data_IF_551733531929
#
_entry.id   IF_551733531929
#
_cell.length_a   1.000
_cell.length_b   1.000
_cell.length_c   1.000
_cell.angle_alpha   90.00
_cell.angle_beta   90.00
_cell.angle_gamma   90.00
#
_symmetry.space_group_name_H-M   'P 1'
#
loop_
_entity.id
_entity.type
_entity.pdbx_description
1 polymer ?
#
# COMPACT_ATOMS: atom_id res chain seq x y z
N UNK A 1 37.51 55.23 -16.81
CA UNK A 1 36.35 54.77 -16.30
C UNK A 1 35.10 55.53 -18.12
N UNK A 2 34.33 54.88 -17.60
CA UNK A 2 32.62 55.82 -18.19
C UNK A 2 32.95 56.02 -19.44
N UNK A 3 31.43 55.75 -20.43
CA UNK A 3 31.05 56.12 -21.90
C UNK A 3 31.93 56.10 -22.93
N UNK A 4 31.13 55.99 -24.37
CA UNK A 4 29.68 55.54 -24.60
C UNK A 4 29.20 56.10 -26.22
N UNK A 5 28.65 55.83 -27.02
CA UNK A 5 28.14 55.89 -28.04
C UNK A 5 29.27 57.00 -29.71
N UNK A 6 28.46 56.40 -30.94
CA UNK A 6 27.05 55.98 -31.74
C UNK A 6 28.01 55.97 -32.88
N UNK A 7 26.64 56.20 -33.94
CA UNK A 7 26.90 56.46 -35.03
C UNK A 7 27.42 55.99 -36.44
N UNK A 8 26.88 55.40 -37.44
CA UNK A 8 25.52 55.10 -38.12
C UNK A 8 25.55 55.90 -39.59
N UNK A 9 25.69 54.87 -40.38
CA UNK A 9 24.60 55.04 -42.10
C UNK A 9 25.63 55.52 -43.49
N UNK A 10 25.28 54.48 -44.12
CA UNK A 10 25.30 54.51 -45.50
C UNK A 10 25.05 56.13 -46.86
N UNK A 11 25.41 55.96 -47.67
CA UNK A 11 25.76 54.84 -49.07
C UNK A 11 26.13 55.42 -50.33
N UNK A 12 25.93 54.65 -51.01
CA UNK A 12 25.37 54.74 -52.50
C UNK A 12 26.22 54.12 -53.86
N UNK A 13 25.59 53.49 -54.62
CA UNK A 13 26.17 53.00 -55.73
C UNK A 13 26.46 53.93 -57.01
N UNK A 14 27.28 52.72 -58.15
CA UNK A 14 26.55 52.75 -59.52
C UNK A 14 26.71 51.69 -60.32
N UNK A 15 25.87 51.04 -60.77
CA UNK A 15 25.43 50.85 -62.39
C UNK A 15 26.31 50.20 -63.21
N UNK A 16 25.81 49.36 -63.59
CA UNK A 16 25.68 48.28 -65.25
C UNK A 16 26.94 48.63 -65.80
N UNK A 17 27.15 46.55 -66.51
CA UNK A 17 27.06 46.49 -67.61
C UNK A 17 26.44 45.18 -68.11
N UNK A 18 25.50 44.59 -69.07
CA UNK A 18 25.35 43.70 -69.64
C UNK A 18 26.36 42.76 -70.11
N UNK A 19 26.45 41.18 -70.15
CA UNK A 19 26.55 40.64 -71.31
C UNK A 19 26.17 38.78 -70.67
N UNK A 20 24.88 38.54 -71.37
CA UNK A 20 24.78 37.66 -72.52
C UNK A 20 24.46 35.88 -72.02
N UNK A 21 23.33 35.73 -71.90
CA UNK A 21 22.97 34.08 -71.99
C UNK A 21 23.25 33.54 -73.33
N UNK A 22 24.19 32.45 -73.11
CA UNK A 22 23.26 30.83 -73.63
C UNK A 22 22.69 29.85 -72.65
N UNK A 23 21.32 29.65 -73.37
CA UNK A 23 20.22 28.78 -72.28
C UNK A 23 20.83 26.75 -72.54
N UNK A 24 20.69 26.17 -71.46
CA UNK A 24 20.64 24.71 -71.26
C UNK A 24 19.66 24.59 -70.85
N UNK A 25 18.40 23.86 -70.66
CA UNK A 25 17.69 23.68 -69.46
C UNK A 25 18.17 22.56 -68.96
N UNK A 26 18.50 23.12 -67.13
CA UNK A 26 18.77 22.66 -65.97
C UNK A 26 17.23 21.55 -65.87
N UNK A 27 16.81 20.53 -65.50
CA UNK A 27 15.92 19.71 -65.13
C UNK A 27 15.80 20.12 -63.32
N UNK A 28 14.95 21.38 -63.23
CA UNK A 28 14.62 20.99 -62.04
C UNK A 28 13.52 20.68 -60.96
N UNK A 29 14.54 19.17 -60.26
CA UNK A 29 13.67 18.56 -59.80
C UNK A 29 13.17 19.12 -58.25
N UNK A 30 11.61 19.15 -58.68
CA UNK A 30 10.96 19.93 -57.08
C UNK A 30 11.72 19.12 -55.77
N UNK A 31 12.01 19.75 -54.99
CA UNK A 31 12.49 18.75 -53.33
C UNK A 31 10.92 18.79 -53.00
N UNK A 32 10.78 17.70 -52.88
CA UNK A 32 9.87 17.13 -51.64
C UNK A 32 10.29 18.13 -50.26
N UNK A 33 9.55 18.74 -49.46
CA UNK A 33 9.84 18.95 -48.31
C UNK A 33 10.05 17.77 -47.42
N UNK A 34 11.30 17.31 -47.24
CA UNK A 34 11.04 16.44 -46.27
C UNK A 34 10.77 16.90 -44.95
N UNK A 35 9.07 16.77 -44.21
CA UNK A 35 8.92 16.55 -43.18
C UNK A 35 9.48 15.81 -42.28
N UNK A 36 10.26 16.69 -41.60
CA UNK A 36 10.98 16.36 -40.24
C UNK A 36 10.25 15.52 -39.38
N UNK A 37 10.25 14.06 -39.46
CA UNK A 37 9.11 13.22 -38.57
C UNK A 37 9.73 14.20 -37.35
N UNK A 38 8.72 13.70 -36.26
CA UNK A 38 9.18 14.55 -34.98
C UNK A 38 8.44 12.78 -34.39
N UNK A 39 9.61 12.24 -34.29
CA UNK A 39 9.47 11.44 -33.00
C UNK A 39 9.24 11.83 -31.28
N UNK A 40 8.88 11.88 -30.55
CA UNK A 40 8.50 12.01 -29.35
C UNK A 40 8.68 10.64 -28.24
N UNK A 41 9.50 11.20 -27.08
CA UNK A 41 9.31 10.17 -26.01
C UNK A 41 8.10 10.37 -25.05
N UNK A 42 7.35 9.68 -25.11
CA UNK A 42 6.45 9.60 -23.98
C UNK A 42 6.91 9.55 -22.43
N UNK A 43 7.53 10.28 -21.82
CA UNK A 43 7.67 10.05 -20.51
C UNK A 43 6.86 9.32 -18.97
N UNK A 44 7.79 8.94 -18.38
CA UNK A 44 6.92 8.67 -17.14
C UNK A 44 6.81 10.05 -15.94
N UNK A 45 5.38 10.05 -15.80
CA UNK A 45 5.41 11.36 -15.47
C UNK A 45 5.04 11.19 -13.79
N UNK A 46 5.70 12.68 -12.75
CA UNK A 46 5.59 12.55 -11.48
C UNK A 46 4.18 12.31 -11.08
N UNK A 47 3.68 11.05 -10.84
CA UNK A 47 2.30 10.96 -10.06
C UNK A 47 1.88 11.11 -8.70
N UNK A 48 3.26 11.26 -8.12
CA UNK A 48 3.29 11.91 -6.25
C UNK A 48 4.45 12.69 -6.51
N UNK A 49 4.56 13.84 -5.76
CA UNK A 49 5.42 14.37 -4.71
C UNK A 49 6.85 13.61 -4.44
N UNK A 50 6.44 12.58 -3.97
CA UNK A 50 7.76 11.34 -3.91
C UNK A 50 7.84 10.27 -4.55
N UNK A 51 7.52 10.34 -5.72
CA UNK A 51 7.71 9.67 -6.78
C UNK A 51 8.70 9.56 -7.45
N UNK A 52 9.63 7.97 -7.18
CA UNK A 52 11.42 8.26 -8.40
C UNK A 52 11.37 7.43 -9.34
N UNK A 53 10.50 6.30 -9.14
CA UNK A 53 9.85 5.78 -10.14
C UNK A 53 8.38 4.50 -10.03
N UNK A 54 7.52 4.67 -11.37
CA UNK A 54 7.07 3.47 -11.32
C UNK A 54 6.61 2.30 -12.06
N UNK A 55 5.51 1.56 -11.68
CA UNK A 55 5.47 0.35 -12.70
C UNK A 55 4.30 0.43 -13.44
N UNK A 56 4.39 -0.31 -14.58
CA UNK A 56 3.40 -0.66 -15.54
C UNK A 56 2.48 -1.46 -15.30
N UNK A 57 1.37 -1.05 -15.19
CA UNK A 57 0.54 -2.28 -14.60
C UNK A 57 0.22 -3.20 -15.87
N UNK A 58 -0.53 -2.31 -16.83
CA UNK A 58 -1.39 -2.76 -18.42
C UNK A 58 -1.13 -1.84 -18.96
N UNK A 59 -0.93 -1.82 -20.25
CA UNK A 59 -1.22 -0.65 -21.79
C UNK A 59 -2.53 -0.94 -22.36
N UNK A 60 -2.67 0.40 -22.17
CA UNK A 60 -4.64 0.83 -22.94
C UNK A 60 -4.47 0.86 -24.17
N UNK A 61 -3.79 1.09 -24.99
CA UNK A 61 -2.97 0.76 -26.45
C UNK A 61 -1.58 0.06 -26.68
N UNK A 62 -1.89 -0.23 -28.37
CA UNK A 62 -0.78 -1.26 -28.33
C UNK A 62 0.03 -0.50 -29.50
N UNK A 63 1.34 -1.03 -30.00
CA UNK A 63 2.21 -0.52 -30.60
C UNK A 63 1.15 -0.09 -31.99
N UNK A 64 1.25 0.97 -32.88
CA UNK A 64 0.19 1.56 -33.92
C UNK A 64 -1.02 1.89 -33.72
N UNK A 65 -1.57 1.46 -32.44
CA UNK A 65 -2.54 2.95 -32.16
C UNK A 65 -2.35 3.90 -32.59
N UNK A 66 -3.82 4.78 -32.86
CA UNK A 66 -3.41 6.13 -32.92
C UNK A 66 -4.42 6.71 -31.72
N UNK A 67 -3.32 7.31 -31.36
CA UNK A 67 -3.58 8.26 -29.86
C UNK A 67 -3.93 9.73 -30.13
N UNK A 68 -5.16 10.33 -29.27
CA UNK A 68 -5.32 11.32 -29.56
C UNK A 68 -4.96 11.89 -28.04
N UNK A 69 -4.72 13.53 -28.23
CA UNK A 69 -3.93 14.21 -27.14
C UNK A 69 -5.35 13.93 -25.74
N UNK A 70 -4.75 14.21 -25.13
CA UNK A 70 -5.98 13.63 -23.44
C UNK A 70 -6.45 12.51 -23.32
N UNK A 71 -5.77 11.51 -24.21
CA UNK A 71 -6.44 10.15 -24.24
C UNK A 71 -4.85 8.86 -23.28
N UNK A 72 -5.64 8.19 -22.79
CA UNK A 72 -4.70 7.59 -21.91
C UNK A 72 -4.37 6.31 -22.40
N UNK A 73 -2.99 6.04 -22.29
CA UNK A 73 -1.88 5.49 -23.09
C UNK A 73 -1.73 4.04 -22.08
N UNK A 74 -1.19 4.31 -21.05
CA UNK A 74 -0.96 3.02 -19.78
C UNK A 74 -1.29 3.83 -18.70
N UNK A 75 -1.94 2.42 -17.86
CA UNK A 75 -2.19 2.66 -16.87
C UNK A 75 -0.68 2.60 -15.29
N UNK A 76 -0.26 3.32 -14.40
CA UNK A 76 0.66 3.18 -13.82
C UNK A 76 0.45 2.97 -12.53
N UNK A 77 0.82 2.17 -11.59
CA UNK A 77 1.14 1.66 -10.36
C UNK A 77 1.98 2.64 -9.76
N UNK A 78 1.78 3.52 -9.07
CA UNK A 78 2.33 4.57 -8.60
C UNK A 78 3.11 4.04 -6.85
N UNK A 79 3.90 4.86 -6.63
CA UNK A 79 4.23 4.32 -4.82
C UNK A 79 2.60 4.51 -3.97
N UNK A 80 1.81 5.08 -4.55
CA UNK A 80 0.43 5.09 -3.76
C UNK A 80 -1.23 4.66 -4.39
N UNK A 81 -1.10 5.23 -5.40
CA UNK A 81 -2.36 4.62 -6.12
C UNK A 81 -2.32 4.46 -7.73
N UNK A 82 -2.99 3.74 -8.48
CA UNK A 82 -3.08 3.65 -10.03
C UNK A 82 -3.88 4.53 -10.64
N UNK A 83 -3.10 5.16 -11.55
CA UNK A 83 -3.25 6.22 -12.57
C UNK A 83 -2.97 6.37 -13.83
N UNK A 84 -3.91 6.67 -14.64
CA UNK A 84 -3.88 6.47 -15.96
C UNK A 84 -2.76 8.05 -16.57
N UNK A 85 -1.98 7.63 -17.18
CA UNK A 85 -1.38 8.59 -17.88
C UNK A 85 -1.61 8.39 -19.41
N UNK A 86 -1.51 9.96 -19.23
CA UNK A 86 -2.54 10.78 -20.68
C UNK A 86 -1.43 10.69 -22.06
N UNK A 87 -1.77 10.69 -23.03
CA UNK A 87 -0.64 11.66 -23.74
C UNK A 87 -0.87 13.03 -24.09
N UNK A 88 0.37 14.21 -24.35
CA UNK A 88 -0.47 15.29 -24.33
C UNK A 88 -0.11 15.43 -25.97
N UNK A 89 0.23 14.76 -26.84
CA UNK A 89 -0.07 14.50 -28.33
C UNK A 89 -0.19 13.74 -29.31
N UNK A 90 -1.04 14.43 -30.26
CA UNK A 90 -1.79 13.38 -31.00
C UNK A 90 -0.80 12.48 -31.82
N UNK A 91 -0.31 11.32 -32.50
CA UNK A 91 0.02 10.35 -33.11
C UNK A 91 -0.17 9.17 -32.94
N UNK A 92 0.56 7.92 -33.30
CA UNK A 92 0.45 6.38 -33.19
C UNK A 92 1.40 6.16 -32.36
N UNK A 93 1.29 5.31 -31.76
CA UNK A 93 2.33 4.51 -30.27
C UNK A 93 2.84 3.81 -31.31
N UNK A 94 4.59 4.00 -31.23
CA UNK A 94 5.31 3.62 -32.38
C UNK A 94 6.08 2.26 -32.01
N UNK A 95 6.30 2.38 -30.40
CA UNK A 95 7.50 1.51 -29.70
C UNK A 95 6.91 1.52 -27.95
N UNK A 96 7.03 -0.10 -27.34
CA UNK A 96 7.11 0.12 -26.34
C UNK A 96 8.09 -0.09 -25.93
N UNK A 97 8.89 0.67 -24.84
CA UNK A 97 10.67 0.77 -24.38
C UNK A 97 10.41 -0.15 -23.06
N UNK A 98 9.02 0.12 -22.47
CA UNK A 98 9.03 -0.33 -21.12
C UNK A 98 7.70 -1.64 -21.26
N UNK A 99 8.23 -2.57 -21.24
CA UNK A 99 6.64 -3.91 -20.85
C UNK A 99 5.68 -3.95 -19.72
N UNK A 100 5.02 -4.51 -19.90
CA UNK A 100 4.24 -4.62 -18.58
C UNK A 100 4.65 -5.28 -17.90
N UNK A 101 4.25 -4.73 -16.49
CA UNK A 101 5.17 -5.42 -15.49
C UNK A 101 6.44 -4.66 -14.90
N UNK A 102 7.12 -3.74 -16.00
CA UNK A 102 8.25 -3.22 -15.33
C UNK A 102 8.30 -2.01 -14.95
N UNK A 103 9.51 -1.63 -14.50
CA UNK A 103 9.66 -0.19 -13.98
C UNK A 103 10.34 0.45 -14.44
N UNK A 104 9.99 1.92 -14.39
CA UNK A 104 10.48 2.93 -15.45
C UNK A 104 11.05 4.26 -14.42
N UNK A 105 11.68 4.73 -14.15
CA UNK A 105 11.94 5.75 -13.21
C UNK A 105 11.71 7.25 -13.74
N UNK A 106 10.90 8.37 -12.60
CA UNK A 106 10.29 9.10 -13.02
C UNK A 106 11.23 10.29 -14.05
N UNK A 107 10.55 10.82 -15.43
CA UNK A 107 11.08 11.37 -16.42
C UNK A 107 12.01 10.70 -17.19
N UNK A 108 12.39 8.92 -17.17
CA UNK A 108 12.35 8.21 -18.10
C UNK A 108 11.29 7.78 -19.85
N UNK A 109 11.96 7.88 -20.45
CA UNK A 109 11.21 7.50 -22.03
C UNK A 109 10.61 5.93 -21.38
N UNK A 110 9.18 5.73 -21.71
CA UNK A 110 8.22 4.80 -21.56
C UNK A 110 8.20 4.21 -22.62
N UNK A 111 7.45 4.73 -23.75
CA UNK A 111 7.38 4.52 -25.35
C UNK A 111 7.63 5.82 -26.34
N UNK A 112 7.68 5.47 -27.39
CA UNK A 112 7.93 6.45 -28.27
C UNK A 112 6.70 6.73 -29.36
N UNK A 113 6.38 7.74 -29.58
CA UNK A 113 4.91 7.95 -30.50
C UNK A 113 5.76 8.87 -31.79
N UNK A 114 5.00 8.09 -32.91
CA UNK A 114 5.74 8.68 -34.03
C UNK A 114 4.56 9.70 -34.32
N UNK A 115 4.17 10.80 -35.28
CA UNK A 115 3.25 11.75 -36.13
C UNK A 115 2.55 11.02 -36.88
N UNK A 116 3.28 10.34 -38.09
CA UNK A 116 2.80 9.38 -39.21
C UNK A 116 3.17 8.13 -39.01
N UNK A 117 2.22 7.32 -39.91
CA UNK A 117 1.79 5.81 -39.94
C UNK A 117 3.89 5.23 -40.50
N UNK A 118 4.05 5.59 -41.57
CA UNK A 118 5.16 5.38 -42.25
C UNK A 118 6.32 5.51 -41.28
N UNK A 119 6.83 6.20 -39.87
CA UNK A 119 7.65 6.10 -38.73
C UNK A 119 7.76 5.31 -37.97
N UNK A 120 6.56 4.63 -37.75
CA UNK A 120 6.83 3.32 -36.73
C UNK A 120 7.94 2.62 -36.73
N UNK A 121 8.67 2.16 -37.97
CA UNK A 121 9.49 1.40 -38.35
C UNK A 121 10.67 2.09 -37.86
N UNK A 122 11.00 3.25 -37.85
CA UNK A 122 12.13 4.08 -37.93
C UNK A 122 11.87 4.35 -36.24
N UNK A 123 11.36 4.69 -35.37
CA UNK A 123 11.34 4.58 -33.83
C UNK A 123 11.53 3.29 -33.23
N UNK A 124 10.50 2.10 -33.72
CA UNK A 124 11.50 0.73 -33.36
C UNK A 124 12.79 0.57 -33.59
N UNK A 125 13.51 1.01 -34.58
CA UNK A 125 14.87 0.90 -34.43
C UNK A 125 15.65 1.82 -33.79
N UNK A 126 14.81 2.87 -33.06
CA UNK A 126 15.36 3.74 -31.79
C UNK A 126 15.46 3.04 -30.46
N UNK A 127 14.40 2.37 -30.38
CA UNK A 127 13.75 2.05 -29.38
C UNK A 127 15.17 0.77 -28.87
N UNK A 128 15.33 0.59 -30.30
CA UNK A 128 16.18 -1.36 -30.12
C UNK A 128 17.42 -1.09 -30.37
N UNK A 129 18.38 0.39 -30.65
CA UNK A 129 19.61 1.19 -30.10
C UNK A 129 19.88 1.82 -28.87
N UNK A 130 18.61 1.84 -28.15
CA UNK A 130 18.78 2.00 -26.68
C UNK A 130 19.12 1.03 -25.51
N UNK A 131 18.50 0.30 -26.10
CA UNK A 131 18.23 -1.24 -24.98
C UNK A 131 20.28 -1.67 -25.04
N UNK A 132 21.08 -0.93 -24.44
CA UNK A 132 21.98 -1.49 -23.70
C UNK A 132 22.31 -1.43 -22.28
N UNK A 133 22.82 -2.14 -21.38
CA UNK A 133 23.50 -1.81 -20.00
C UNK A 133 24.79 -1.20 -20.15
N UNK A 134 25.12 -0.14 -19.87
CA UNK A 134 26.50 0.26 -19.75
C UNK A 134 26.70 -0.24 -18.49
N UNK A 135 27.46 -1.26 -18.36
CA UNK A 135 28.50 -1.67 -17.24
C UNK A 135 29.36 -0.83 -16.40
N UNK A 136 29.51 -0.28 -15.09
CA UNK A 136 30.46 -0.87 -14.55
C UNK A 136 31.70 0.52 -15.03
N UNK A 137 31.92 1.25 -13.91
CA UNK A 137 34.10 1.90 -13.55
C UNK A 137 34.31 0.94 -13.01
N UNK A 138 35.79 0.00 -13.78
CA UNK A 138 36.61 -0.68 -12.38
C UNK A 138 37.91 0.48 -12.49
N UNK A 139 37.67 0.61 -11.10
CA UNK A 139 39.28 0.70 -10.50
C UNK A 139 40.58 1.76 -10.84
N UNK A 140 41.19 2.27 -10.27
CA UNK A 140 42.29 3.14 -9.46
C UNK A 140 41.89 3.03 -7.93
N UNK A 141 42.58 2.31 -7.44
CA UNK A 141 43.63 1.71 -6.21
C UNK A 141 44.31 2.45 -5.34
N UNK A 142 44.76 2.17 -4.06
CA UNK A 142 45.42 2.12 -2.90
C UNK A 142 44.88 1.93 -1.89
N UNK A 143 45.56 0.82 -1.20
CA UNK A 143 44.64 0.69 0.47
C UNK A 143 46.04 1.41 1.87
N UNK A 144 45.50 1.19 2.75
CA UNK A 144 46.40 1.74 4.02
C UNK A 144 46.17 0.66 4.80
N UNK A 145 47.05 0.12 5.67
CA UNK A 145 47.62 -1.66 6.21
C UNK A 145 47.16 -2.05 7.37
N UNK A 146 46.79 -3.28 7.66
CA UNK A 146 46.54 -3.84 8.82
C UNK A 146 47.70 -3.04 9.84
N UNK A 147 46.57 -3.36 11.66
CA UNK A 147 47.37 -3.86 12.73
C UNK A 147 46.92 -5.12 12.73
N UNK A 148 47.79 -5.96 13.32
CA UNK A 148 47.61 -6.96 14.13
C UNK A 148 47.19 -7.06 15.54
N UNK A 149 46.70 -8.09 15.60
CA UNK A 149 46.66 -8.82 17.13
C UNK A 149 45.42 -10.21 17.31
N UNK A 150 47.10 -11.26 17.38
CA UNK A 150 47.18 -12.61 17.38
C UNK A 150 46.11 -12.97 18.73
N UNK A 151 45.18 -13.77 18.77
CA UNK A 151 45.37 -15.08 19.89
C UNK A 151 44.60 -16.26 19.54
N UNK A 152 45.75 -16.91 19.32
CA UNK A 152 45.29 -18.10 19.60
C UNK A 152 44.25 -19.12 20.33
N UNK A 153 43.61 -19.65 19.44
CA UNK A 153 43.81 -21.51 19.54
C UNK A 153 43.09 -22.27 20.55
N UNK A 154 41.95 -23.16 20.70
CA UNK A 154 41.45 -24.06 21.43
C UNK A 154 40.83 -25.02 20.66
N UNK A 155 41.30 -26.20 20.30
CA UNK A 155 40.77 -27.07 19.27
C UNK A 155 39.87 -28.04 19.92
N UNK A 156 39.14 -28.90 19.32
CA UNK A 156 38.33 -30.40 19.70
C UNK A 156 37.61 -30.71 20.49
N UNK A 157 36.42 -31.55 20.57
CA UNK A 157 36.75 -32.57 19.99
C UNK A 157 34.92 -33.60 19.96
N UNK A 158 35.00 -34.39 19.10
CA UNK A 158 33.86 -35.49 19.36
C UNK A 158 32.36 -35.05 19.16
N UNK A 159 31.70 -35.98 18.15
CA UNK A 159 30.24 -36.43 18.11
C UNK A 159 30.31 -37.86 19.18
N UNK A 160 28.70 -38.18 19.40
CA UNK A 160 28.06 -39.37 18.53
C UNK A 160 26.08 -38.91 19.03
N UNK A 161 25.86 -39.34 17.96
CA UNK A 161 24.14 -40.47 17.86
C UNK A 161 24.08 -41.41 18.93
N UNK A 162 23.11 -42.08 18.83
CA UNK A 162 21.85 -42.44 18.32
C UNK A 162 20.32 -42.43 18.92
N UNK A 163 19.64 -42.89 18.94
CA UNK A 163 18.56 -43.57 17.30
C UNK A 163 17.33 -43.42 17.22
N UNK A 164 16.39 -43.06 16.20
CA UNK A 164 15.12 -43.32 15.84
C UNK A 164 14.22 -45.16 16.31
N UNK A 165 12.80 -44.75 16.40
CA UNK A 165 12.20 -45.65 15.45
C UNK A 165 11.16 -45.41 14.79
N UNK A 166 11.10 -46.41 13.86
CA UNK A 166 10.12 -46.89 12.33
C UNK A 166 8.59 -47.11 12.87
N UNK A 167 7.72 -46.39 12.27
CA UNK A 167 6.82 -47.48 11.77
C UNK A 167 6.31 -46.98 10.46
N UNK A 168 6.26 -48.42 9.06
CA UNK A 168 5.56 -47.86 7.94
C UNK A 168 4.28 -48.45 7.87
N UNK A 169 3.83 -47.32 6.68
CA UNK A 169 2.75 -47.76 5.77
C UNK A 169 1.87 -49.41 5.58
N UNK A 170 0.75 -48.72 5.93
CA UNK A 170 -0.11 -49.41 4.67
C UNK A 170 -1.60 -49.02 4.50
N UNK A 171 -1.88 -49.22 2.90
CA UNK A 171 -3.24 -48.92 2.29
C UNK A 171 -4.06 -50.03 2.15
N UNK A 172 -5.05 -49.64 1.44
CA UNK A 172 -6.06 -50.73 1.22
C UNK A 172 -7.23 -51.57 1.96
N UNK A 173 -8.64 -51.80 1.97
CA UNK A 173 -9.37 -51.66 0.49
C UNK A 173 -10.46 -52.00 1.10
N UNK A 174 -11.88 -51.77 0.75
CA UNK A 174 -13.13 -52.30 0.34
C UNK A 174 -13.21 -53.60 0.58
N UNK A 175 -14.01 -54.39 1.22
CA UNK A 175 -14.37 -55.61 1.35
C UNK A 175 -16.13 -55.89 1.18
N UNK A 176 -17.22 -55.76 0.58
CA UNK A 176 -18.68 -55.69 0.98
C UNK A 176 -18.51 -57.47 0.32
N UNK A 177 -18.70 -58.12 1.28
CA UNK A 177 -20.21 -59.28 0.81
C UNK A 177 -20.76 -60.37 1.78
N UNK A 178 -21.68 -60.98 1.53
CA UNK A 178 -23.03 -60.79 1.36
C UNK A 178 -23.50 -61.89 2.55
N UNK A 179 -25.33 -61.57 2.38
CA UNK A 179 -26.37 -62.91 2.81
C UNK A 179 -27.22 -63.07 4.19
N UNK A 180 -27.79 -62.99 3.64
CA UNK A 180 -29.33 -62.86 2.87
C UNK A 180 -30.52 -62.86 3.63
N UNK A 181 -31.49 -62.17 2.51
CA UNK A 181 -32.89 -62.13 2.57
C UNK A 181 -33.99 -62.46 3.97
N UNK A 182 -35.06 -61.91 4.13
CA UNK A 182 -35.91 -62.13 5.24
C UNK A 182 -36.62 -60.65 5.04
N UNK A 183 -37.07 -59.82 4.26
CA UNK A 183 -38.54 -59.15 4.25
C UNK A 183 -38.68 -57.63 5.22
N UNK A 184 -38.34 -56.51 4.03
CA UNK A 184 -38.39 -54.97 4.29
C UNK A 184 -38.98 -54.40 5.84
N UNK A 185 -38.16 -55.19 6.52
CA UNK A 185 -37.88 -54.31 7.61
C UNK A 185 -36.91 -53.75 8.20
N UNK A 186 -36.77 -52.18 8.58
CA UNK A 186 -35.31 -51.61 8.54
C UNK A 186 -35.07 -51.72 9.86
N UNK A 187 -34.01 -52.42 10.25
CA UNK A 187 -33.70 -52.72 11.92
C UNK A 187 -32.38 -51.52 12.12
N UNK A 188 -33.28 -50.50 12.53
CA UNK A 188 -32.76 -48.89 13.54
C UNK A 188 -33.04 -48.90 14.78
N UNK A 189 -32.38 -48.22 15.54
CA UNK A 189 -32.80 -47.96 17.13
C UNK A 189 -33.89 -46.68 17.36
N UNK A 190 -34.49 -46.68 17.98
CA UNK A 190 -34.91 -45.42 18.04
C UNK A 190 -34.50 -44.10 18.13
N UNK A 191 -33.50 -43.83 18.98
CA UNK A 191 -32.95 -43.05 18.36
C UNK A 191 -32.40 -42.57 17.24
N UNK A 192 -31.99 -43.52 16.39
CA UNK A 192 -31.71 -43.16 14.85
C UNK A 192 -32.59 -42.75 14.06
N UNK A 193 -34.01 -43.37 14.40
CA UNK A 193 -35.13 -43.10 13.84
C UNK A 193 -35.66 -41.99 13.79
N UNK A 194 -35.35 -41.32 15.57
CA UNK A 194 -36.28 -40.00 15.48
C UNK A 194 -35.00 -38.88 14.58
N UNK A 195 -33.69 -38.69 14.74
CA UNK A 195 -32.16 -38.50 13.98
C UNK A 195 -32.65 -38.21 12.28
N UNK A 196 -33.24 -39.57 11.78
CA UNK A 196 -33.17 -39.52 10.58
C UNK A 196 -34.21 -39.00 10.03
N UNK A 197 -35.84 -39.26 11.22
CA UNK A 197 -36.64 -38.09 10.91
C UNK A 197 -36.62 -36.43 10.58
N UNK A 198 -35.58 -35.88 11.76
CA UNK A 198 -35.35 -34.49 12.02
C UNK A 198 -34.38 -34.26 10.70
N UNK A 199 -33.40 -35.18 10.12
CA UNK A 199 -32.46 -34.58 9.26
C UNK A 199 -32.75 -35.01 7.65
N UNK A 200 -34.02 -35.27 7.69
CA UNK A 200 -34.79 -35.74 6.33
C UNK A 200 -34.18 -36.94 5.65
N UNK A 201 -33.42 -38.39 6.00
CA UNK A 201 -32.28 -38.73 5.75
C UNK A 201 -32.92 -40.09 5.66
N UNK A 202 -32.97 -40.45 4.19
CA UNK A 202 -33.63 -42.05 3.70
C UNK A 202 -33.14 -43.25 4.58
N UNK A 203 -33.27 -43.92 5.80
CA UNK A 203 -32.88 -45.15 6.37
C UNK A 203 -32.39 -46.25 5.74
N UNK A 204 -33.03 -46.32 4.51
CA UNK A 204 -33.30 -47.19 3.13
C UNK A 204 -31.68 -47.69 2.41
N UNK A 205 -31.01 -46.49 2.47
CA UNK A 205 -29.50 -46.30 1.64
C UNK A 205 -28.86 -46.76 2.75
N UNK A 206 -28.88 -46.23 4.53
CA UNK A 206 -27.73 -46.16 5.43
C UNK A 206 -27.31 -47.54 5.60
N UNK A 207 -26.07 -48.09 5.92
CA UNK A 207 -25.68 -49.31 6.30
C UNK A 207 -24.93 -48.89 7.59
N UNK A 208 -25.65 -49.87 8.50
CA UNK A 208 -25.77 -49.84 9.98
C UNK A 208 -24.79 -50.46 10.43
N UNK A 209 -24.06 -49.43 11.28
CA UNK A 209 -22.42 -50.24 12.14
C UNK A 209 -23.03 -50.89 13.39
N UNK A 210 -24.06 -51.18 14.13
CA UNK A 210 -24.35 -52.13 14.74
C UNK A 210 -24.34 -53.08 14.85
N UNK A 211 -24.23 -53.67 16.63
CA UNK A 211 -24.62 -55.17 16.51
C UNK A 211 -25.77 -55.95 15.60
N UNK A 212 -25.52 -56.86 15.18
CA UNK A 212 -26.54 -57.76 13.91
C UNK A 212 -26.84 -56.69 12.30
N UNK A 213 -26.34 -55.86 12.40
CA UNK A 213 -25.96 -54.56 11.28
C UNK A 213 -27.61 -53.44 11.53
N UNK A 214 -27.52 -53.13 12.76
CA UNK A 214 -28.25 -52.12 13.04
C UNK A 214 -27.85 -51.00 13.24
N UNK A 215 -28.89 -49.89 12.36
CA UNK A 215 -28.65 -48.46 12.21
C UNK A 215 -28.48 -47.67 13.47
N UNK A 216 -27.46 -46.87 13.72
CA UNK A 216 -27.27 -46.32 15.18
C UNK A 216 -27.09 -44.81 14.72
N UNK A 217 -27.57 -43.92 16.02
CA UNK A 217 -27.82 -42.86 15.41
C UNK A 217 -26.01 -42.10 14.86
N UNK A 218 -24.95 -42.72 14.67
CA UNK A 218 -23.48 -42.23 14.22
C UNK A 218 -23.86 -42.36 12.70
N UNK A 219 -24.32 -43.39 12.32
CA UNK A 219 -24.63 -43.78 10.77
C UNK A 219 -25.30 -43.20 10.12
N UNK A 220 -26.44 -42.03 10.95
CA UNK A 220 -27.56 -41.45 10.24
C UNK A 220 -26.78 -39.33 9.80
N UNK A 221 -26.42 -39.53 11.10
CA UNK A 221 -25.09 -37.99 11.22
C UNK A 221 -24.12 -38.55 10.30
N UNK A 222 -23.62 -39.55 10.04
CA UNK A 222 -22.36 -39.63 8.48
C UNK A 222 -23.77 -39.75 7.16
N UNK A 223 -24.44 -40.35 7.00
CA UNK A 223 -25.16 -40.34 5.98
C UNK A 223 -25.47 -38.98 6.05
N UNK A 224 -26.16 -38.08 6.73
CA UNK A 224 -26.26 -36.56 6.52
C UNK A 224 -25.19 -35.81 6.41
N UNK A 225 -24.47 -35.57 6.92
CA UNK A 225 -22.96 -35.03 6.56
C UNK A 225 -22.43 -35.51 5.12
N UNK A 226 -23.08 -36.89 4.53
CA UNK A 226 -22.12 -37.16 3.36
C UNK A 226 -23.44 -36.61 2.43
N UNK A 227 -24.49 -36.66 2.54
CA UNK A 227 -25.56 -35.47 1.61
C UNK A 227 -25.66 -34.73 1.39
N UNK A 228 -24.78 -33.72 2.45
CA UNK A 228 -24.50 -32.56 2.07
C UNK A 228 -23.31 -31.93 1.19
N UNK A 229 -22.70 -32.88 1.03
CA UNK A 229 -21.69 -32.57 0.31
C UNK A 229 -21.75 -33.32 -1.34
N UNK A 230 -22.83 -33.90 -1.84
CA UNK A 230 -23.07 -34.39 -3.20
C UNK A 230 -24.32 -34.05 -3.83
N UNK A 231 -24.53 -32.29 -3.93
CA UNK A 231 -24.98 -32.13 -4.96
C UNK A 231 -24.77 -30.65 -5.93
N UNK A 232 -23.77 -31.28 -6.98
CA UNK A 232 -23.78 -29.84 -7.58
C UNK A 232 -22.97 -30.35 -8.87
N UNK A 233 -23.60 -31.80 -10.09
CA UNK A 233 -23.32 -31.69 -11.15
C UNK A 233 -24.23 -32.35 -12.04
N UNK A 234 -24.95 -31.23 -12.78
CA UNK A 234 -25.44 -31.34 -14.44
C UNK A 234 -25.50 -30.32 -14.93
N UNK A 235 -24.95 -30.25 -16.11
CA UNK A 235 -25.09 -28.80 -16.76
C UNK A 235 -25.94 -27.97 -17.73
N UNK A 236 -26.45 -27.42 -17.65
CA UNK A 236 -27.09 -26.75 -18.50
C UNK A 236 -26.32 -25.13 -19.25
N UNK A 237 -26.26 -25.12 -20.58
CA UNK A 237 -25.61 -24.08 -21.65
C UNK A 237 -26.36 -22.69 -21.39
N UNK A 238 -25.80 -21.73 -21.06
CA UNK A 238 -26.00 -20.09 -21.67
C UNK A 238 -24.75 -19.30 -21.19
N UNK A 239 -24.70 -18.25 -21.70
CA UNK A 239 -23.54 -17.43 -22.44
C UNK A 239 -22.75 -16.58 -21.19
N UNK A 240 -21.51 -16.63 -21.01
CA UNK A 240 -20.59 -15.95 -20.51
C UNK A 240 -20.57 -14.67 -19.84
N UNK A 241 -20.56 -13.82 -18.75
CA UNK A 241 -20.06 -13.18 -18.83
C UNK A 241 -18.63 -13.45 -18.08
N UNK A 242 -17.73 -12.32 -18.77
CA UNK A 242 -16.25 -13.28 -18.10
C UNK A 242 -15.88 -12.67 -15.97
N UNK A 243 -16.14 -14.15 -16.02
CA UNK A 243 -15.76 -14.15 -14.16
C UNK A 243 -14.30 -13.95 -14.13
N UNK A 244 -13.60 -12.68 -13.55
CA UNK A 244 -12.70 -12.58 -13.20
C UNK A 244 -12.02 -13.58 -12.02
N UNK A 245 -11.21 -14.14 -12.38
CA UNK A 245 -11.01 -15.41 -11.71
C UNK A 245 -10.40 -15.00 -9.97
N UNK A 246 -11.19 -15.65 -9.00
CA UNK A 246 -10.93 -15.02 -7.88
C UNK A 246 -9.15 -15.85 -7.24
N UNK A 247 -8.52 -14.67 -7.63
CA UNK A 247 -7.16 -15.43 -7.37
C UNK A 247 -7.30 -16.55 -6.03
N UNK A 248 -6.69 -17.44 -5.91
CA UNK A 248 -6.56 -17.91 -4.60
C UNK A 248 -5.35 -17.16 -4.04
N UNK A 249 -5.37 -16.73 -2.63
CA UNK A 249 -4.11 -15.95 -2.34
C UNK A 249 -2.95 -16.96 -2.08
N UNK A 250 -1.85 -16.28 -2.76
CA UNK A 250 -1.11 -16.98 -2.66
C UNK A 250 -0.74 -17.87 -1.65
N UNK A 251 -0.27 -19.15 -1.53
CA UNK A 251 -0.14 -19.84 -0.04
C UNK A 251 1.57 -19.34 0.08
N UNK A 252 1.72 -19.03 1.53
CA UNK A 252 3.41 -18.73 1.74
C UNK A 252 4.09 -19.32 1.16
N UNK A 253 5.04 -19.28 0.31
CA UNK A 253 5.89 -20.49 0.00
C UNK A 253 7.21 -20.06 0.73
N UNK A 254 7.70 -21.31 1.68
CA UNK A 254 8.96 -21.02 2.62
C UNK A 254 10.38 -21.39 1.37
N UNK A 255 10.95 -20.13 2.28
CA UNK A 255 12.37 -20.06 1.36
C UNK A 255 12.37 -19.22 0.02
N UNK A 256 11.35 -19.04 -0.26
CA UNK A 256 11.62 -18.72 -2.19
C UNK A 256 11.58 -16.83 -1.80
N UNK A 257 12.72 -16.30 -2.47
CA UNK A 257 12.50 -15.02 -2.30
C UNK A 257 11.66 -13.71 -3.38
N UNK A 258 10.65 -13.18 -2.78
CA UNK A 258 9.66 -12.13 -2.77
C UNK A 258 10.28 -10.95 -2.94
N UNK A 259 10.25 -10.12 -4.70
CA UNK A 259 10.43 -8.90 -4.61
C UNK A 259 9.30 -7.71 -3.86
N UNK A 260 9.87 -6.63 -3.68
CA UNK A 260 8.82 -5.96 -2.88
C UNK A 260 8.15 -5.27 -3.76
N UNK A 261 6.76 -5.01 -3.46
CA UNK A 261 5.92 -3.93 -4.69
C UNK A 261 6.81 -2.58 -4.48
N UNK A 262 6.21 -1.73 -5.81
CA UNK A 262 6.14 -0.29 -5.76
C UNK A 262 6.08 -0.03 -4.14
N UNK A 263 4.64 0.02 -3.91
CA UNK A 263 4.36 0.74 -2.28
C UNK A 263 5.41 0.13 -1.14
N UNK A 264 5.98 -0.92 -1.32
CA UNK A 264 6.91 -1.42 0.09
C UNK A 264 8.10 -1.00 -0.25
N UNK A 265 8.73 -0.84 -1.40
CA UNK A 265 9.80 -0.35 -2.19
C UNK A 265 9.46 1.53 -1.56
N UNK A 266 8.55 2.43 -1.96
CA UNK A 266 8.57 3.62 -1.01
C UNK A 266 8.38 3.26 0.53
N UNK A 267 7.88 2.80 0.60
CA UNK A 267 7.54 2.61 2.78
C UNK A 267 9.12 2.36 3.22
N UNK A 268 9.95 1.44 2.10
CA UNK A 268 10.97 1.29 2.65
C UNK A 268 11.78 2.43 3.05
N UNK A 269 12.16 3.24 1.69
CA UNK A 269 12.77 4.48 1.58
C UNK A 269 12.65 5.66 2.55
N UNK A 270 11.28 5.88 2.74
CA UNK A 270 10.58 7.07 3.51
C UNK A 270 11.12 6.28 5.50
N UNK A 271 11.01 4.86 5.57
CA UNK A 271 11.43 4.68 7.07
C UNK A 271 12.89 4.50 7.31
N UNK A 272 13.92 4.28 6.14
CA UNK A 272 14.83 4.47 6.00
C UNK A 272 15.54 6.29 6.19
N UNK A 273 14.75 6.89 5.63
CA UNK A 273 15.09 8.35 5.63
C UNK A 273 14.65 8.63 7.41
N UNK A 274 13.62 8.31 8.26
CA UNK A 274 13.14 8.55 9.13
C UNK A 274 14.18 7.77 10.26
N UNK A 275 15.15 6.71 10.31
CA UNK A 275 16.11 6.67 11.14
C UNK A 275 17.56 7.73 11.18
N UNK A 276 17.31 8.44 10.24
CA UNK A 276 18.63 9.82 10.48
C UNK A 276 18.10 10.79 11.57
N UNK A 277 16.97 10.89 11.60
CA UNK A 277 15.79 11.66 12.73
C UNK A 277 16.19 11.65 13.96
N UNK A 278 16.92 12.51 14.95
CA UNK A 278 16.85 12.24 16.50
C UNK A 278 15.65 12.03 16.86
N UNK A 279 14.95 10.71 17.29
CA UNK A 279 13.95 10.54 18.29
C UNK A 279 14.27 10.40 19.33
N UNK A 280 12.98 11.11 20.41
CA UNK A 280 12.91 10.58 21.64
C UNK A 280 11.58 10.30 21.90
N UNK A 281 11.19 8.92 22.52
CA UNK A 281 9.59 8.62 22.92
C UNK A 281 9.57 8.84 24.38
N UNK A 282 7.78 9.20 24.49
CA UNK A 282 7.43 9.86 26.06
C UNK A 282 5.93 8.44 26.22
N UNK A 283 6.00 7.96 27.21
CA UNK A 283 4.89 7.02 27.24
C UNK A 283 3.93 7.85 28.38
N UNK A 284 2.82 7.85 28.12
CA UNK A 284 1.80 8.29 29.40
C UNK A 284 0.60 7.70 29.16
N UNK A 285 0.05 7.25 30.36
CA UNK A 285 -1.02 6.36 30.85
C UNK A 285 -2.44 7.81 30.85
N UNK A 286 -3.33 7.08 30.63
CA UNK A 286 -4.25 8.19 30.67
C UNK A 286 -5.64 7.11 31.25
N UNK A 287 -6.58 7.57 31.86
CA UNK A 287 -7.56 7.27 32.61
C UNK A 287 -8.51 7.39 31.11
N UNK A 288 -9.48 6.52 30.88
CA UNK A 288 -10.63 6.45 29.46
C UNK A 288 -12.04 6.48 30.22
N UNK A 289 -12.24 6.15 30.99
CA UNK A 289 -13.75 6.13 31.49
C UNK A 289 -14.85 7.10 31.52
N UNK A 290 -14.41 8.05 31.02
CA UNK A 290 -15.38 9.28 30.68
C UNK A 290 -14.82 9.30 29.19
N UNK A 291 -14.44 8.71 28.44
CA UNK A 291 -14.66 8.53 27.10
C UNK A 291 -14.88 7.46 26.59
N UNK A 292 -14.71 6.14 27.05
CA UNK A 292 -15.93 5.41 26.85
C UNK A 292 -17.38 5.81 27.49
N UNK A 293 -17.57 6.09 27.94
CA UNK A 293 -18.73 6.52 28.28
C UNK A 293 -19.43 7.77 27.22
N UNK A 294 -18.63 8.89 26.45
CA UNK A 294 -18.84 9.37 25.88
C UNK A 294 -19.55 8.55 25.08
N UNK A 295 -18.51 7.82 23.98
CA UNK A 295 -18.32 6.96 22.98
C UNK A 295 -19.61 6.65 23.31
N UNK A 296 -20.37 5.55 23.87
CA UNK A 296 -21.46 4.78 23.83
C UNK A 296 -22.58 5.91 23.76
N UNK A 297 -22.46 6.91 24.06
CA UNK A 297 -23.86 7.55 23.62
C UNK A 297 -23.68 8.10 22.19
N UNK A 298 -22.54 8.02 21.53
CA UNK A 298 -22.75 9.07 20.28
C UNK A 298 -21.90 8.10 19.18
N UNK A 299 -21.78 6.22 19.58
CA UNK A 299 -21.65 5.85 18.55
C UNK A 299 -22.41 4.95 17.69
N UNK A 300 -23.63 5.27 17.61
CA UNK A 300 -25.20 4.92 17.19
C UNK A 300 -25.05 5.91 15.96
N UNK A 301 -24.32 7.24 15.96
CA UNK A 301 -24.19 8.21 15.57
C UNK A 301 -23.37 8.21 14.48
N UNK A 302 -22.41 6.92 14.25
CA UNK A 302 -21.25 6.86 13.10
C UNK A 302 -20.37 7.75 13.54
N UNK A 303 -20.08 7.49 14.72
CA UNK A 303 -18.60 7.97 15.09
C UNK A 303 -17.52 6.74 15.41
N UNK A 304 -16.70 6.79 15.72
CA UNK A 304 -15.14 6.46 15.77
C UNK A 304 -14.34 6.81 17.05
N UNK A 305 -13.75 5.51 17.24
CA UNK A 305 -13.08 5.78 18.42
C UNK A 305 -11.86 6.67 17.83
N UNK A 306 -11.25 6.34 16.62
CA UNK A 306 -10.20 6.70 16.13
C UNK A 306 -10.45 7.96 16.00
N UNK A 307 -11.65 8.33 15.81
CA UNK A 307 -12.13 10.22 15.21
C UNK A 307 -11.90 10.90 16.27
N UNK A 308 -12.62 10.46 17.75
CA UNK A 308 -12.82 11.06 18.83
C UNK A 308 -11.12 11.33 19.30
N UNK A 309 -10.24 10.36 19.43
CA UNK A 309 -8.69 10.58 19.94
C UNK A 309 -8.09 11.31 19.02
N UNK A 310 -8.09 11.92 17.42
CA UNK A 310 -7.80 12.50 16.22
C UNK A 310 -8.12 14.18 16.61
N UNK A 311 -9.40 14.45 16.98
CA UNK A 311 -10.23 15.39 17.30
C UNK A 311 -9.11 15.85 18.94
N UNK A 312 -9.41 15.14 19.70
CA UNK A 312 -8.38 15.10 21.06
C UNK A 312 -7.32 15.74 21.18
N UNK A 313 -6.57 14.80 20.45
CA UNK A 313 -4.91 15.35 19.65
C UNK A 313 -4.99 16.68 18.98
N UNK A 314 -5.75 16.76 17.96
CA UNK A 314 -5.83 18.45 17.50
C UNK A 314 -6.63 19.57 18.30
N UNK A 315 -7.10 19.12 19.36
CA UNK A 315 -7.44 20.15 20.62
C UNK A 315 -6.32 20.36 21.37
N UNK A 316 -5.13 19.88 21.68
CA UNK A 316 -4.52 19.93 22.11
C UNK A 316 -3.39 20.14 21.53
N UNK A 317 -3.20 19.86 20.19
CA UNK A 317 -2.21 20.61 19.28
C UNK A 317 -2.37 22.17 19.31
N UNK A 318 -3.76 22.56 19.43
CA UNK A 318 -3.75 23.83 19.75
C UNK A 318 -3.64 24.50 20.50
N UNK A 319 -3.08 24.13 22.15
CA UNK A 319 -2.53 24.30 22.95
C UNK A 319 -0.77 24.80 22.93
N UNK A 320 -0.39 23.90 22.53
CA UNK A 320 1.11 23.21 21.83
C UNK A 320 1.56 22.98 20.54
N UNK A 321 1.64 24.67 20.09
CA UNK A 321 1.91 24.49 18.81
C UNK A 321 3.49 23.93 18.07
N UNK A 322 4.40 23.93 19.44
CA UNK A 322 5.78 23.30 19.50
C UNK A 322 5.82 21.86 18.52
N UNK A 323 4.82 21.13 19.08
CA UNK A 323 4.46 19.68 18.98
C UNK A 323 3.82 19.81 17.27
N UNK A 324 3.54 20.63 16.66
CA UNK A 324 2.68 21.12 15.55
C UNK A 324 3.63 21.53 14.56
N UNK A 325 4.91 21.25 14.47
CA UNK A 325 6.43 21.51 14.17
C UNK A 325 6.87 20.61 13.17
N UNK A 326 7.25 20.98 11.50
CA UNK A 326 8.18 20.14 10.55
C UNK A 326 9.73 20.28 10.47
N UNK A 327 10.24 19.36 10.31
CA UNK A 327 11.78 20.25 10.16
C UNK A 327 12.25 18.21 9.39
N UNK A 328 12.89 19.21 7.77
CA UNK A 328 12.65 18.37 6.45
C UNK A 328 14.47 18.54 6.74
N UNK A 329 15.00 19.32 6.27
CA UNK A 329 16.69 19.89 5.94
C UNK A 329 17.20 19.35 7.55
N UNK A 330 16.88 19.16 8.71
CA UNK A 330 17.75 19.39 10.12
C UNK A 330 18.44 20.91 10.20
N UNK A 331 18.00 21.88 9.34
CA UNK A 331 19.03 23.28 9.53
C UNK A 331 17.80 24.54 9.97
N UNK A 332 16.87 24.02 9.61
CA UNK A 332 15.62 24.72 9.54
C UNK A 332 14.13 24.14 10.29
N UNK A 333 13.20 24.78 11.11
CA UNK A 333 11.95 23.97 11.47
C UNK A 333 10.71 25.18 11.13
N UNK A 334 9.56 24.98 11.63
CA UNK A 334 8.43 25.16 10.76
C UNK A 334 7.32 25.17 11.68
N UNK A 335 6.73 26.18 11.85
CA UNK A 335 5.53 25.80 12.81
C UNK A 335 4.63 25.62 12.12
N UNK A 336 3.45 25.10 11.68
CA UNK A 336 2.29 24.68 10.74
C UNK A 336 1.35 25.36 11.13
N UNK A 337 0.52 26.04 10.56
CA UNK A 337 -0.63 26.92 10.51
C UNK A 337 -2.01 26.27 10.50
N UNK A 338 -2.09 24.46 9.95
CA UNK A 338 -3.07 24.22 10.10
C UNK A 338 -2.81 23.11 11.12
N UNK A 339 -3.59 22.04 11.24
CA UNK A 339 -3.62 21.07 12.45
C UNK A 339 -4.54 19.69 11.50
N UNK A 340 -3.48 19.41 10.66
CA UNK A 340 -3.78 17.96 9.98
C UNK A 340 -3.54 16.53 10.44
N UNK A 341 -4.70 16.01 11.06
CA UNK A 341 -4.24 14.79 11.51
C UNK A 341 -3.77 13.55 10.56
N UNK A 342 -2.97 13.24 10.14
CA UNK A 342 -2.65 11.78 9.40
C UNK A 342 -3.15 10.55 10.49
N UNK A 343 -3.88 9.64 10.35
CA UNK A 343 -4.16 8.70 10.36
C UNK A 343 -3.51 7.36 9.60
N UNK A 344 -3.07 6.55 10.58
CA UNK A 344 -2.56 5.27 9.81
C UNK A 344 -3.57 4.32 9.81
N UNK A 345 -3.29 3.68 8.76
CA UNK A 345 -4.69 2.85 7.97
C UNK A 345 -3.83 1.74 7.61
N UNK A 346 -4.27 0.29 8.08
CA UNK A 346 -3.37 -1.32 7.25
C UNK A 346 -4.80 -0.81 6.01
N UNK A 347 -3.88 -1.27 5.07
CA UNK A 347 -4.68 -1.70 3.53
C UNK A 347 -3.78 -3.14 3.41
N UNK A 348 -4.49 -4.16 2.30
CA UNK A 348 -4.11 -5.49 2.05
C UNK A 348 -2.80 -4.91 1.01
N UNK A 349 -1.52 -5.11 1.65
CA UNK A 349 -0.15 -5.49 1.18
C UNK A 349 0.44 -3.59 1.43
N UNK A 350 0.01 -3.04 2.70
CA UNK A 350 1.30 -1.97 2.96
C UNK A 350 0.01 -1.45 3.84
N UNK A 351 0.51 0.58 4.43
CA UNK A 351 0.13 1.06 5.31
C UNK A 351 0.33 2.46 4.49
N UNK A 352 -1.14 3.54 4.67
CA UNK A 352 -1.36 4.25 4.13
C UNK A 352 -1.90 5.04 5.57
N UNK A 353 -2.14 6.91 4.99
CA UNK A 353 -2.17 7.69 6.26
C UNK A 353 -2.90 8.70 5.27
N UNK A 354 -4.18 8.61 5.44
CA UNK A 354 -5.32 9.30 5.19
C UNK A 354 -5.29 10.49 6.13
N UNK A 355 -5.20 11.67 5.66
CA UNK A 355 -5.42 13.08 6.85
C UNK A 355 -6.81 13.71 6.78
N UNK A 356 -7.40 13.99 8.14
CA UNK A 356 -8.04 14.37 8.74
C UNK A 356 -8.01 15.85 8.72
N UNK A 357 -7.73 16.97 7.69
CA UNK A 357 -7.69 18.22 7.49
C UNK A 357 -8.26 19.21 8.85
N UNK A 358 -8.04 20.36 8.98
CA UNK A 358 -8.46 21.27 10.09
C UNK A 358 -9.49 20.74 11.00
N UNK A 359 -8.58 19.41 11.91
CA UNK A 359 -9.01 18.46 12.39
C UNK A 359 -9.89 19.50 14.15
N UNK A 360 -9.00 20.52 14.40
CA UNK A 360 -9.19 20.94 14.96
C UNK A 360 -10.87 22.04 15.37
N UNK A 361 -10.90 22.32 13.85
CA UNK A 361 -12.16 23.33 13.09
C UNK A 361 -13.36 22.76 13.15
N UNK A 362 -13.47 21.31 12.83
CA UNK A 362 -14.32 20.20 12.34
C UNK A 362 -14.85 19.42 13.81
N UNK A 363 -16.58 20.01 13.32
CA UNK A 363 -17.27 19.05 14.72
C UNK A 363 -16.86 17.56 14.78
N UNK A 364 -17.28 16.72 15.84
CA UNK A 364 -16.48 15.61 15.61
C UNK A 364 -18.01 14.29 14.63
N UNK A 365 -18.69 14.74 14.76
CA UNK A 365 -19.98 14.12 13.29
C UNK A 365 -19.28 14.00 11.73
N UNK A 366 -18.96 15.66 11.39
CA UNK A 366 -18.59 15.71 10.09
C UNK A 366 -16.71 14.97 10.02
N UNK A 367 -16.34 15.10 11.37
CA UNK A 367 -15.09 14.52 10.99
C UNK A 367 -15.01 12.86 11.15
N UNK A 368 -16.21 12.25 11.75
CA UNK A 368 -16.18 11.23 11.67
C UNK A 368 -17.02 10.22 10.10
N UNK A 369 -17.60 11.29 9.57
CA UNK A 369 -18.07 10.84 8.11
C UNK A 369 -16.75 10.81 7.19
N UNK A 370 -16.08 12.12 7.41
CA UNK A 370 -15.10 12.46 6.61
C UNK A 370 -13.31 11.16 6.98
N UNK A 371 -14.06 10.68 7.65
CA UNK A 371 -12.88 9.75 8.43
C UNK A 371 -13.45 8.34 7.46
N UNK A 372 -14.64 7.77 7.38
CA UNK A 372 -14.70 7.13 6.74
C UNK A 372 -14.99 6.84 5.41
N UNK A 373 -14.95 7.72 5.06
CA UNK A 373 -15.16 8.30 3.35
C UNK A 373 -13.52 8.35 2.86
N UNK A 374 -12.61 8.12 3.76
CA UNK A 374 -11.49 8.47 3.61
C UNK A 374 -10.67 6.73 3.44
N UNK A 375 -11.43 6.22 4.76
CA UNK A 375 -11.05 4.83 5.12
C UNK A 375 -11.40 3.95 3.99
N UNK A 376 -12.64 4.24 3.33
CA UNK A 376 -12.95 3.35 2.30
C UNK A 376 -12.93 3.72 0.98
N UNK A 377 -12.17 5.16 1.17
CA UNK A 377 -11.14 5.07 -0.55
C UNK A 377 -9.99 4.34 -0.21
N UNK A 378 -9.00 4.20 0.80
CA UNK A 378 -7.87 4.31 0.71
C UNK A 378 -8.06 2.58 1.21
N UNK A 379 -8.97 1.85 1.43
CA UNK A 379 -9.14 0.49 1.35
C UNK A 379 -9.51 -0.32 -0.67
N UNK A 380 -10.17 1.20 -1.41
CA UNK A 380 -10.37 0.78 -2.67
C UNK A 380 -9.29 1.42 -3.90
N UNK A 381 -7.91 2.13 -2.87
CA UNK A 381 -6.27 2.33 -3.22
C UNK A 381 -6.97 3.91 -4.18
N UNK A 382 -8.24 4.80 -3.66
CA UNK A 382 -8.71 5.72 -4.81
C UNK A 382 -8.28 7.20 -4.11
N UNK A 383 -7.28 7.14 -3.22
CA UNK A 383 -6.76 8.44 -2.31
C UNK A 383 -6.46 9.28 -2.97
N UNK A 384 -6.59 10.36 -2.94
CA UNK A 384 -5.71 11.40 -4.00
C UNK A 384 -4.88 12.11 -3.17
N UNK A 385 -3.52 12.47 -4.03
CA UNK A 385 -2.17 12.89 -3.28
C UNK A 385 -2.04 13.90 -2.11
N UNK A 386 -3.43 15.11 -2.31
CA UNK A 386 -3.56 15.65 -1.04
C UNK A 386 -4.48 14.78 0.05
N UNK A 387 -4.87 13.73 -0.06
CA UNK A 387 -5.71 13.50 1.64
C UNK A 387 -4.88 12.47 2.10
N UNK A 388 -3.59 12.33 1.44
CA UNK A 388 -2.44 11.96 2.25
C UNK A 388 -1.00 12.82 2.73
N UNK A 389 -0.26 13.66 1.78
CA UNK A 389 0.96 14.37 1.87
C UNK A 389 0.66 15.54 2.34
N UNK A 390 -0.85 15.78 3.56
CA UNK A 390 -0.79 17.12 4.03
C UNK A 390 -0.53 17.26 5.25
N UNK A 391 -0.31 15.57 5.80
CA UNK A 391 -0.49 15.59 7.21
C UNK A 391 0.62 16.40 8.06
N UNK A 392 0.27 16.74 9.17
CA UNK A 392 1.35 17.77 10.03
C UNK A 392 1.72 16.47 11.73
N UNK A 393 0.51 15.96 11.84
CA UNK A 393 0.72 15.03 13.03
C UNK A 393 0.22 13.87 12.58
N UNK A 394 1.10 12.60 13.43
CA UNK A 394 0.44 11.46 12.88
C UNK A 394 0.10 10.76 13.60
N UNK A 395 -1.49 9.89 14.15
CA UNK A 395 -1.83 9.14 14.75
C UNK A 395 -2.19 7.40 14.19
N UNK A 396 -0.88 6.25 15.03
CA UNK A 396 -1.20 5.13 14.96
C UNK A 396 -2.35 4.67 16.26
N UNK A 397 -3.45 4.14 15.72
CA UNK A 397 -4.12 3.20 16.98
C UNK A 397 -4.21 1.84 16.65
N UNK A 398 -3.36 0.83 17.55
CA UNK A 398 -3.58 -0.32 17.46
C UNK A 398 -4.17 -0.83 18.76
N UNK A 399 -4.84 -0.42 19.37
CA UNK A 399 -5.99 -0.59 20.65
C UNK A 399 -7.00 -1.63 20.31
N UNK A 400 -7.11 -2.15 18.67
CA UNK A 400 -8.07 -2.87 18.19
C UNK A 400 -7.39 -3.95 18.10
N UNK A 401 -6.44 -4.18 17.96
CA UNK A 401 -5.74 -5.63 18.29
C UNK A 401 -5.15 -5.88 19.89
N UNK A 402 -5.97 -5.26 20.47
CA UNK A 402 -5.30 -5.52 22.35
C UNK A 402 -3.67 -5.60 22.32
N UNK A 403 -3.34 -4.49 21.71
CA UNK A 403 -2.01 -4.12 22.00
C UNK A 403 -1.80 -3.31 23.14
N UNK A 404 -1.14 -3.58 24.28
CA UNK A 404 -0.58 -2.59 25.33
C UNK A 404 -0.13 -1.55 25.30
N UNK A 405 0.92 -1.68 24.31
CA UNK A 405 1.45 -0.46 24.00
C UNK A 405 2.73 -0.41 22.97
N UNK A 406 3.13 0.51 21.95
CA UNK A 406 3.70 0.22 20.67
C UNK A 406 4.62 1.72 20.49
N UNK A 407 5.41 1.44 19.62
CA UNK A 407 6.30 2.88 19.07
C UNK A 407 5.88 2.90 17.68
N UNK A 408 5.52 4.41 17.56
CA UNK A 408 5.60 3.80 16.20
C UNK A 408 7.12 5.35 15.46
N UNK A 409 7.00 4.75 14.71
CA UNK A 409 8.41 5.57 13.28
C UNK A 409 7.96 6.70 13.01
N UNK A 410 8.67 7.55 13.09
CA UNK A 410 8.07 9.38 12.80
C UNK A 410 8.19 9.34 12.15
N UNK A 411 7.12 9.62 10.77
CA UNK A 411 7.19 10.05 9.20
C UNK A 411 8.30 11.25 8.75
N UNK A 412 8.91 10.97 8.07
CA UNK A 412 10.40 11.87 7.43
C UNK A 412 9.09 13.73 7.63
N UNK A 413 10.20 14.37 8.10
CA UNK A 413 9.46 15.88 8.15
C UNK A 413 8.79 15.75 8.97
N UNK A 414 7.70 15.74 10.02
CA UNK A 414 6.58 15.45 10.77
C UNK A 414 7.11 15.79 12.28
N UNK A 415 7.01 16.19 12.94
CA UNK A 415 7.54 16.55 14.43
C UNK A 415 7.18 15.82 15.50
N UNK A 416 5.94 14.71 15.40
CA UNK A 416 5.65 13.99 16.35
C UNK A 416 4.74 13.04 15.64
N UNK A 417 4.68 11.50 16.24
CA UNK A 417 3.68 10.54 15.81
C UNK A 417 3.55 10.21 17.04
N UNK A 418 1.98 10.19 17.60
CA UNK A 418 1.64 9.22 18.43
C UNK A 418 0.91 7.69 18.49
N UNK A 419 1.16 7.34 19.20
CA UNK A 419 0.60 5.57 19.08
C UNK A 419 -0.24 5.12 20.39
N UNK A 420 -0.87 4.70 19.93
CA UNK A 420 -2.59 4.34 21.01
C UNK A 420 -3.02 2.99 21.20
N UNK A 421 -2.45 2.58 22.44
CA UNK A 421 -2.60 1.02 22.39
C UNK A 421 -4.18 0.82 23.42
N UNK A 422 -4.72 -0.34 23.65
CA UNK A 422 -5.55 -0.79 23.58
C UNK A 422 -6.03 -0.44 25.44
N UNK A 423 -7.29 -0.03 25.40
CA UNK A 423 -7.94 1.05 26.71
C UNK A 423 -8.16 -0.87 27.97
N UNK A 424 -7.51 -0.90 28.65
CA UNK A 424 -7.56 -1.93 29.50
C UNK A 424 -7.79 -1.96 30.98
N UNK A 425 -8.99 -2.64 31.68
CA UNK A 425 -9.15 -2.46 33.26
C UNK A 425 -7.97 -2.54 33.82
N UNK A 426 -7.55 -1.85 34.86
CA UNK A 426 -6.62 -1.52 35.85
C UNK A 426 -6.84 -1.36 37.05
N UNK A 427 -6.57 -2.16 38.03
CA UNK A 427 -6.67 -1.93 39.50
C UNK A 427 -6.00 -0.54 39.98
N UNK A 428 -6.18 0.46 39.98
CA UNK A 428 -5.35 1.59 39.77
C UNK A 428 -6.21 3.01 40.33
N UNK A 429 -6.39 3.52 41.64
CA UNK A 429 -6.94 4.88 41.69
C UNK A 429 -5.69 5.58 42.44
N UNK A 430 -5.24 6.67 41.53
CA UNK A 430 -4.80 7.70 41.70
C UNK A 430 -4.84 8.46 43.56
N UNK A 431 -5.93 7.86 44.31
CA UNK A 431 -6.46 8.06 45.52
C UNK A 431 -6.04 7.08 46.09
N UNK A 432 -5.18 6.12 46.07
CA UNK A 432 -4.85 4.80 46.85
C UNK A 432 -6.04 3.69 47.12
N UNK A 433 -6.62 4.13 46.52
CA UNK A 433 -7.78 3.14 47.00
C UNK A 433 -8.09 1.96 45.94
N UNK A 434 -8.21 0.65 46.30
CA UNK A 434 -8.57 -0.62 45.05
C UNK A 434 -9.78 0.15 44.71
N UNK A 435 -9.63 0.30 43.07
CA UNK A 435 -10.61 0.75 42.06
C UNK A 435 -10.48 0.22 41.02
N UNK A 436 -11.22 -0.73 40.20
CA UNK A 436 -10.84 -0.79 38.66
C UNK A 436 -11.19 0.05 37.48
N UNK A 437 -10.57 1.00 36.85
CA UNK A 437 -10.73 2.12 36.01
C UNK A 437 -9.84 1.26 34.62
N UNK A 438 -10.79 1.80 33.51
CA UNK A 438 -10.21 1.56 32.03
C UNK A 438 -8.68 2.70 31.82
N UNK A 439 -7.81 2.06 31.76
CA UNK A 439 -6.23 2.91 31.32
C UNK A 439 -6.26 2.23 30.05
N UNK A 440 -5.61 3.55 28.94
CA UNK A 440 -4.69 3.45 28.04
C UNK A 440 -3.62 3.83 28.06
N UNK A 441 -2.38 3.34 27.14
CA UNK A 441 -1.14 3.80 27.49
C UNK A 441 -1.02 4.57 25.71
N UNK A 442 -0.58 5.80 25.79
CA UNK A 442 0.28 6.66 24.80
C UNK A 442 1.15 6.77 24.84
N UNK A 443 1.97 6.30 23.83
CA UNK A 443 3.28 6.56 23.44
C UNK A 443 3.20 7.44 22.21
N UNK A 444 4.32 8.91 22.64
CA UNK A 444 4.60 9.67 21.07
C UNK A 444 6.11 9.57 21.03
N UNK A 445 6.02 9.63 19.64
CA UNK A 445 7.30 9.54 19.20
C UNK A 445 7.81 11.14 18.76
N UNK A 446 9.23 12.05 18.81
CA UNK A 446 8.98 13.34 18.81
C UNK A 446 10.51 13.24 18.14
N UNK A 447 10.34 14.38 17.12
CA UNK A 447 11.90 15.04 16.39
C UNK A 447 12.76 15.57 17.65
N UNK A 448 13.74 15.41 18.41
CA UNK A 448 14.48 16.02 19.65
C UNK A 448 14.99 17.43 19.10
N UNK A 449 15.31 17.58 17.47
CA UNK A 449 15.69 18.51 17.38
C UNK A 449 15.22 20.17 17.38
N UNK A 450 14.07 19.51 17.44
CA UNK A 450 12.29 20.73 17.73
C UNK A 450 12.23 20.69 19.22
N UNK A 451 11.60 19.70 18.98
CA UNK A 451 10.64 19.44 20.35
C UNK A 451 11.67 18.55 21.75
N UNK A 452 11.15 19.48 22.82
CA UNK A 452 12.24 18.70 24.08
C UNK A 452 10.97 17.76 24.94
N UNK A 453 11.44 17.30 26.06
CA UNK A 453 11.00 16.52 27.23
C UNK A 453 9.77 17.27 27.62
N UNK A 454 9.91 18.72 27.98
CA UNK A 454 8.92 19.15 28.94
C UNK A 454 7.98 20.08 27.77
N UNK A 455 7.97 20.21 26.59
CA UNK A 455 7.16 20.57 25.14
C UNK A 455 5.88 19.27 24.92
N UNK A 456 6.97 18.27 25.36
CA UNK A 456 5.67 16.52 24.94
C UNK A 456 5.27 16.21 26.17
N UNK A 457 5.79 16.34 27.53
CA UNK A 457 4.53 16.38 28.41
C UNK A 457 3.65 17.29 29.05
N UNK A 458 4.15 18.51 28.40
CA UNK A 458 2.82 19.50 28.75
C UNK A 458 1.92 19.44 27.66
N UNK A 459 2.22 18.66 26.58
CA UNK A 459 0.86 18.17 25.51
C UNK A 459 0.25 16.97 25.37
N UNK A 460 1.12 16.26 26.60
CA UNK A 460 -0.01 14.69 27.16
C UNK A 460 -0.49 15.11 28.56
N UNK A 461 -0.14 15.81 28.77
CA UNK A 461 -0.79 16.44 30.24
C UNK A 461 -2.15 17.14 29.76
N UNK A 462 -2.15 17.78 28.52
CA UNK A 462 -3.32 18.29 28.12
C UNK A 462 -4.11 17.47 27.61
N UNK A 463 -3.71 16.49 26.67
CA UNK A 463 -4.04 15.65 26.23
C UNK A 463 -4.93 15.01 27.17
N UNK A 464 -4.38 14.47 28.03
CA UNK A 464 -4.56 13.60 29.39
C UNK A 464 -6.43 13.97 29.66
N UNK A 465 -5.91 15.35 30.15
CA UNK A 465 -7.31 16.27 30.56
C UNK A 465 -8.35 16.27 29.72
N UNK A 466 -8.34 16.25 28.58
CA UNK A 466 -8.99 16.25 27.54
C UNK A 466 -9.85 14.93 27.38
N UNK A 467 -9.08 13.98 27.56
CA UNK A 467 -9.48 12.51 27.16
C UNK A 467 -10.23 11.90 28.52
N UNK A 468 -9.98 12.35 29.91
CA UNK A 468 -10.31 12.53 31.22
C UNK A 468 -12.03 13.11 31.22
N UNK A 469 -11.58 14.45 30.82
CA UNK A 469 -12.99 15.26 30.63
C UNK A 469 -13.84 15.64 28.86
N UNK A 470 -14.25 14.94 28.53
CA UNK A 470 -14.29 14.84 27.21
C UNK A 470 -15.69 15.89 26.70
N UNK A 471 -15.75 16.84 27.83
CA UNK A 471 -17.26 17.90 27.38
C UNK A 471 -16.84 18.77 26.11
N UNK A 472 -15.62 19.23 25.83
CA UNK A 472 -15.46 19.95 24.59
C UNK A 472 -14.67 18.70 23.41
N UNK A 473 -15.07 17.41 23.14
CA UNK A 473 -14.80 16.61 22.26
C UNK A 473 -16.16 16.83 20.95
N UNK A 474 -17.37 17.27 21.58
CA UNK A 474 -18.27 17.43 20.53
C UNK A 474 -18.36 18.19 20.17
N UNK A 475 -17.74 19.20 20.35
CA UNK A 475 -17.97 20.57 19.92
C UNK A 475 -16.79 20.66 18.24
#
# INVERSE_FOLDING_TARGET
>A
MAHLLNSSFIPSSPSLRRHSIPSSPSLCTPRKPQIQAKIREIFMPALSSTMTEGKIVSWVRSEGDKLSKGESVVVVESDKADMDVETFYDGYLAAIMVEEGGVAAVGSAIALLAETEDEIAEAKSKASSSSSPSSSPATSDSPPPALEKTVEAGAADSAPSPPTPVVKATVAASSVHPASEGGKRIVASPYAKKLAKDLMVDLSGVAGSGPMGRIVAKDVEAAAAAGSAAVSTTAAEVPKPSGAKVAASPGIELGTVVPFTTMQGAVSRNMVESLAVPTFRVGYTITTDALDALYKKIKSKGVTMTALLAKAAALALVKHPVVNSSCRDGKSFTYNSSINIAVAVAIDGGLITPVLQDADKVDIYSLSRKWKELVDKARAKQLQPHEYNTGTFTLSNLGMFGVDHFDAILPPGTGAIMAVGASQPTVATKDGRIGMKSQMQVNVTADHRVIYGADLASFLQTLAKIIEDPKDLTL
#
